data_IF_768138961261
#
_entry.id   IF_768138961261
#
_cell.length_a   1.000
_cell.length_b   1.000
_cell.length_c   1.000
_cell.angle_alpha   90.00
_cell.angle_beta   90.00
_cell.angle_gamma   90.00
#
_symmetry.space_group_name_H-M   'P 1'
#
loop_
_entity.id
_entity.type
_entity.pdbx_description
1 polymer ?
#
# COMPACT_ATOMS: atom_id res chain seq x y z
N UNK A 1 -12.94 -1.16 37.58
CA UNK A 1 -12.34 -0.77 35.87
C UNK A 1 -12.22 -1.63 35.21
N UNK A 2 -13.28 -2.41 34.37
CA UNK A 2 -12.11 -3.22 33.34
C UNK A 2 -11.62 -2.45 32.64
N UNK A 3 -10.70 -3.65 32.69
CA UNK A 3 -9.18 -3.68 31.82
C UNK A 3 -9.36 -3.45 30.46
N UNK A 4 -9.05 -2.19 29.61
CA UNK A 4 -9.53 -2.00 28.42
C UNK A 4 -8.47 -3.82 27.59
N UNK A 5 -10.08 -4.35 27.33
CA UNK A 5 -9.42 -5.80 26.40
C UNK A 5 -9.44 -5.77 25.05
N UNK A 6 -7.90 -5.20 24.72
CA UNK A 6 -7.53 -4.64 23.33
C UNK A 6 -7.37 -6.06 22.59
N UNK A 7 -8.24 -6.35 21.63
CA UNK A 7 -7.82 -7.49 20.55
C UNK A 7 -6.30 -7.24 20.00
N UNK A 8 -5.76 -7.73 20.82
CA UNK A 8 -3.91 -7.83 20.45
C UNK A 8 -3.94 -9.05 20.46
N UNK A 9 -3.58 -9.41 18.92
CA UNK A 9 -2.42 -10.26 18.13
C UNK A 9 -1.33 -10.13 19.22
N UNK A 10 -0.83 -10.69 19.66
CA UNK A 10 0.22 -10.89 20.80
C UNK A 10 0.76 -9.96 20.72
N UNK A 11 0.82 -8.78 21.47
CA UNK A 11 1.74 -7.61 21.61
C UNK A 11 2.86 -7.80 22.25
N UNK A 12 4.23 -7.92 22.19
CA UNK A 12 5.41 -7.95 22.56
C UNK A 12 5.82 -6.49 24.08
N UNK A 13 5.77 -7.11 24.94
CA UNK A 13 6.15 -6.09 25.75
C UNK A 13 7.45 -5.66 26.05
N UNK A 14 7.65 -4.37 25.61
CA UNK A 14 9.10 -3.54 26.25
C UNK A 14 9.29 -4.56 27.30
N UNK A 15 11.15 -4.81 27.25
CA UNK A 15 11.57 -5.02 28.69
C UNK A 15 11.40 -6.48 29.19
N UNK A 16 10.15 -7.10 28.66
CA UNK A 16 9.48 -8.24 29.25
C UNK A 16 10.26 -9.10 28.28
N UNK A 17 9.79 -9.26 27.07
CA UNK A 17 9.96 -9.61 25.93
C UNK A 17 11.64 -9.38 25.50
N UNK A 18 12.81 -10.82 24.80
CA UNK A 18 13.87 -10.38 24.66
C UNK A 18 13.85 -10.62 23.14
N UNK A 19 13.26 -9.51 22.80
CA UNK A 19 13.25 -9.18 21.30
C UNK A 19 13.34 -7.65 21.17
N UNK A 20 14.37 -6.85 20.27
CA UNK A 20 14.54 -5.87 19.47
C UNK A 20 13.00 -5.37 18.88
N UNK A 21 12.06 -4.22 19.83
CA UNK A 21 10.68 -3.89 19.36
C UNK A 21 10.99 -2.69 19.09
N UNK A 22 10.05 -1.71 18.66
CA UNK A 22 9.61 -0.13 18.25
C UNK A 22 7.85 -0.62 18.38
N UNK A 23 7.70 0.60 18.60
CA UNK A 23 6.11 0.53 19.11
C UNK A 23 6.00 2.02 18.05
N UNK A 24 4.72 2.37 17.43
CA UNK A 24 4.34 3.74 17.00
C UNK A 24 3.25 4.01 17.56
N UNK A 25 3.09 5.10 18.11
CA UNK A 25 1.35 5.01 18.01
C UNK A 25 0.64 5.86 17.05
N UNK A 26 -0.66 6.32 17.94
CA UNK A 26 -1.73 6.45 16.79
C UNK A 26 -1.29 7.81 16.57
N UNK A 27 -0.94 9.06 17.64
CA UNK A 27 -0.36 10.04 17.71
C UNK A 27 0.67 10.19 16.60
N UNK A 28 2.00 9.23 16.88
CA UNK A 28 2.57 9.56 16.09
C UNK A 28 2.42 9.33 14.40
N UNK A 29 1.79 8.30 14.08
CA UNK A 29 1.29 8.04 13.16
C UNK A 29 0.29 9.51 12.61
N UNK A 30 -0.78 9.81 13.33
CA UNK A 30 -1.52 10.86 13.10
C UNK A 30 -0.49 12.28 12.53
N UNK A 31 0.50 12.48 13.21
CA UNK A 31 1.01 13.93 13.43
C UNK A 31 2.70 13.36 11.96
N UNK A 32 2.79 12.46 11.79
CA UNK A 32 3.80 11.94 10.50
C UNK A 32 3.55 11.21 9.57
N UNK A 33 2.33 10.65 9.88
CA UNK A 33 1.94 9.88 8.14
C UNK A 33 2.00 11.48 6.29
N UNK A 34 1.33 12.55 7.21
CA UNK A 34 0.95 13.42 5.78
C UNK A 34 0.81 13.01 4.63
N UNK A 35 1.23 12.98 3.94
CA UNK A 35 1.55 12.09 2.19
C UNK A 35 2.34 11.25 1.96
N UNK A 36 2.60 11.09 3.11
CA UNK A 36 3.39 9.88 2.80
C UNK A 36 2.34 8.51 2.89
N UNK A 37 2.80 7.28 2.61
CA UNK A 37 2.62 5.73 2.56
C UNK A 37 2.96 5.10 4.22
N UNK A 38 1.94 4.33 4.40
CA UNK A 38 2.49 3.86 5.83
C UNK A 38 3.72 3.40 6.23
N UNK A 39 4.48 2.36 4.85
CA UNK A 39 5.35 1.88 5.30
C UNK A 39 6.36 2.99 5.70
N UNK A 40 6.96 4.18 5.11
CA UNK A 40 7.49 4.88 5.32
C UNK A 40 7.77 5.77 6.51
N UNK A 41 6.46 5.58 7.41
CA UNK A 41 6.30 5.92 8.87
C UNK A 41 7.91 5.29 9.64
N UNK A 42 7.75 3.69 9.26
CA UNK A 42 8.89 2.80 9.54
C UNK A 42 10.11 2.83 9.52
N UNK A 43 10.84 4.02 8.26
CA UNK A 43 12.15 4.72 8.84
C UNK A 43 12.78 5.38 9.66
N UNK A 44 11.42 5.64 10.58
CA UNK A 44 11.86 6.16 11.77
C UNK A 44 12.42 4.55 12.90
N UNK A 45 12.49 3.84 12.88
CA UNK A 45 12.57 2.50 13.09
C UNK A 45 14.04 1.95 13.02
N UNK A 46 14.75 1.78 14.14
CA UNK A 46 16.09 1.26 13.73
C UNK A 46 16.41 0.25 12.75
N UNK A 47 16.90 0.06 11.76
CA UNK A 47 17.10 -0.98 11.10
C UNK A 47 15.99 -1.56 10.00
N UNK A 48 14.75 0.01 10.06
CA UNK A 48 14.06 -0.60 8.82
C UNK A 48 14.39 0.24 7.74
N UNK A 49 14.05 0.33 6.60
CA UNK A 49 14.33 1.12 5.36
C UNK A 49 12.93 0.75 4.47
N UNK A 50 12.11 1.88 4.38
CA UNK A 50 10.69 1.74 3.53
C UNK A 50 11.15 3.16 2.30
N UNK A 51 10.83 2.52 1.24
CA UNK A 51 10.95 3.55 -0.19
C UNK A 51 10.28 3.15 -1.16
N UNK A 52 9.61 4.19 -1.89
CA UNK A 52 8.78 3.94 -3.04
C UNK A 52 9.62 3.41 -4.47
N UNK A 53 9.48 2.34 -4.64
CA UNK A 53 10.51 1.49 -5.64
C UNK A 53 10.21 2.16 -6.90
N UNK A 54 9.55 3.10 -7.49
CA UNK A 54 8.96 3.62 -9.03
C UNK A 54 9.24 5.08 -8.68
N UNK A 55 9.16 5.78 -7.39
CA UNK A 55 9.05 6.84 -6.44
C UNK A 55 7.02 7.68 -7.11
N UNK A 56 6.30 6.31 -7.21
CA UNK A 56 5.01 6.41 -7.78
C UNK A 56 4.25 6.24 -6.65
N UNK A 57 2.98 6.24 -6.25
CA UNK A 57 1.93 5.86 -5.51
C UNK A 57 1.95 4.50 -5.32
N UNK A 58 1.96 3.91 -4.03
CA UNK A 58 1.22 2.40 -3.95
C UNK A 58 2.32 1.40 -4.02
N UNK A 59 3.62 1.76 -4.53
CA UNK A 59 4.75 0.88 -4.86
C UNK A 59 5.68 0.56 -3.80
N UNK A 60 5.89 1.27 -2.72
CA UNK A 60 6.37 1.25 -1.47
C UNK A 60 7.09 -0.19 -1.28
N UNK A 61 8.38 -0.45 -0.80
CA UNK A 61 9.00 -1.45 -0.26
C UNK A 61 9.98 -1.21 1.10
N UNK A 62 9.62 -2.31 1.79
CA UNK A 62 10.08 -2.77 3.30
C UNK A 62 10.46 -3.32 3.68
N UNK A 63 11.95 -2.81 3.96
CA UNK A 63 13.30 -3.95 4.05
C UNK A 63 13.60 -3.19 5.79
N UNK A 64 14.15 -4.58 6.33
CA UNK A 64 14.33 -5.08 7.77
C UNK A 64 15.39 -5.85 7.72
N UNK A 65 16.74 -4.95 8.49
CA UNK A 65 17.66 -5.45 8.48
C UNK A 65 18.52 -6.02 7.39
N UNK A 66 18.15 -5.52 6.36
CA UNK A 66 18.93 -6.14 5.25
C UNK A 66 18.07 -7.66 4.16
N UNK A 67 17.03 -7.32 4.97
CA UNK A 67 16.13 -8.70 4.34
C UNK A 67 15.15 -7.84 3.17
N UNK A 68 14.42 -8.70 2.48
CA UNK A 68 14.01 -7.51 1.56
C UNK A 68 11.95 -8.13 1.58
N UNK A 69 11.31 -7.38 1.42
CA UNK A 69 9.92 -7.72 1.73
C UNK A 69 9.17 -9.19 2.11
N UNK A 70 9.40 -9.63 1.13
CA UNK A 70 9.39 -10.99 1.24
C UNK A 70 9.81 -11.54 1.98
N UNK A 71 10.89 -11.05 3.14
CA UNK A 71 11.21 -11.83 4.15
C UNK A 71 10.63 -11.21 5.92
N UNK A 72 9.44 -10.33 5.52
CA UNK A 72 9.43 -9.80 6.22
C UNK A 72 7.91 -10.15 6.80
N UNK A 73 7.47 -10.28 7.79
CA UNK A 73 5.77 -10.77 7.70
C UNK A 73 5.18 -9.46 8.14
N UNK A 74 4.11 -8.78 7.52
CA UNK A 74 3.18 -8.17 8.27
C UNK A 74 1.72 -8.58 8.46
N UNK A 75 1.35 -8.02 9.77
CA UNK A 75 -0.17 -8.55 9.73
C UNK A 75 -0.99 -7.25 9.99
N UNK A 76 -2.14 -7.49 9.90
CA UNK A 76 -3.15 -6.56 10.46
C UNK A 76 -4.34 -7.65 11.46
N UNK A 77 -4.58 -6.83 12.24
CA UNK A 77 -5.26 -7.24 13.18
C UNK A 77 -5.02 -9.00 13.63
N UNK A 78 -3.73 -9.34 14.20
CA UNK A 78 -3.22 -10.91 13.69
C UNK A 78 -3.80 -11.75 12.77
N UNK A 79 -4.08 -11.02 11.43
CA UNK A 79 -4.21 -11.86 10.27
C UNK A 79 -3.06 -11.53 9.33
N UNK A 80 -2.06 -12.54 8.70
CA UNK A 80 -0.61 -11.84 8.22
C UNK A 80 -1.78 -11.89 6.56
N UNK A 81 -0.90 -10.62 5.82
CA UNK A 81 -1.33 -10.10 4.71
C UNK A 81 -0.30 -9.93 3.80
N UNK A 82 0.83 -10.80 3.80
CA UNK A 82 1.75 -11.05 2.84
C UNK A 82 1.11 -12.30 2.15
N UNK A 83 1.59 -11.26 0.72
CA UNK A 83 0.69 -12.10 -0.96
C UNK A 83 1.67 -13.81 -0.85
N UNK A 84 0.66 -14.98 -0.89
CA UNK A 84 1.31 -16.02 -0.80
C UNK A 84 2.20 -16.82 -2.10
N UNK A 85 2.38 -15.89 -3.35
CA UNK A 85 3.16 -16.26 -4.00
C UNK A 85 4.58 -15.96 -3.98
N UNK A 86 4.10 -14.84 -3.55
CA UNK A 86 5.85 -14.03 -3.76
C UNK A 86 5.93 -13.59 -2.05
N UNK A 87 5.58 -13.86 -1.40
CA UNK A 87 5.98 -13.32 0.52
C UNK A 87 5.77 -12.21 0.19
N UNK A 88 6.05 -11.05 -0.43
CA UNK A 88 5.66 -9.46 -0.36
C UNK A 88 4.59 -9.22 0.25
N UNK A 89 4.42 -7.68 0.48
CA UNK A 89 3.33 -7.11 0.43
C UNK A 89 3.26 -5.61 -0.87
N UNK A 90 2.10 -6.17 -1.64
CA UNK A 90 1.53 -4.96 -2.02
C UNK A 90 0.92 -3.50 -1.31
N UNK A 91 1.55 -2.59 -1.17
CA UNK A 91 0.91 -1.40 0.07
C UNK A 91 0.07 -0.95 -0.36
N UNK A 92 -0.24 -0.87 -1.88
CA UNK A 92 -1.53 -0.08 -2.86
C UNK A 92 -3.10 -0.55 -2.38
N UNK A 93 -2.47 -1.81 -1.84
CA UNK A 93 -3.82 -2.65 -1.23
C UNK A 93 -4.26 -2.41 -0.08
N UNK A 94 -4.01 -1.32 0.17
CA UNK A 94 -4.31 -1.15 1.59
C UNK A 94 -4.06 0.29 2.17
N UNK A 95 -3.90 1.29 0.81
CA UNK A 95 -4.24 2.67 0.70
C UNK A 95 -4.48 3.19 2.40
N UNK A 96 -5.58 3.02 2.74
CA UNK A 96 -6.38 3.69 3.74
C UNK A 96 -6.00 3.38 5.47
N UNK A 97 -5.27 2.06 5.26
CA UNK A 97 -4.31 1.46 6.36
C UNK A 97 -3.92 2.67 7.79
N UNK A 98 -3.27 3.41 7.22
CA UNK A 98 -2.86 4.87 8.22
C UNK A 98 -3.65 5.65 8.96
N UNK A 99 -4.80 5.56 8.33
CA UNK A 99 -5.82 6.37 8.84
C UNK A 99 -6.95 5.54 9.71
N UNK A 100 -6.48 4.31 9.63
CA UNK A 100 -6.89 3.08 10.35
C UNK A 100 -6.28 2.79 11.54
N UNK A 101 -5.24 2.83 11.53
CA UNK A 101 -3.89 2.49 12.46
C UNK A 101 -4.10 2.93 14.29
N UNK A 102 -4.68 2.26 14.58
CA UNK A 102 -4.34 2.76 16.73
C UNK A 102 -3.17 1.98 16.98
N UNK A 103 -2.01 1.14 16.54
CA UNK A 103 -0.66 1.09 16.68
C UNK A 103 -0.16 0.05 15.73
N UNK A 104 0.88 0.41 15.60
CA UNK A 104 2.13 -0.46 14.64
C UNK A 104 3.22 -1.00 15.95
N UNK A 105 3.34 -2.01 15.75
CA UNK A 105 4.74 -2.88 16.12
C UNK A 105 5.35 -3.42 15.49
N UNK A 106 6.93 -3.17 15.65
CA UNK A 106 7.64 -3.91 14.60
C UNK A 106 8.80 -4.61 15.61
N UNK A 107 8.51 -5.69 15.11
CA UNK A 107 9.62 -6.47 15.68
C UNK A 107 10.90 -7.20 14.95
N UNK A 108 12.18 -6.82 15.06
CA UNK A 108 13.27 -7.02 14.61
C UNK A 108 14.19 -8.35 14.53
N UNK A 109 14.16 -8.97 13.58
CA UNK A 109 15.29 -10.51 13.56
C UNK A 109 14.05 -11.60 13.89
N UNK A 110 14.52 -12.72 13.92
CA UNK A 110 13.96 -14.27 14.19
C UNK A 110 13.27 -13.48 16.18
N UNK A 111 12.36 -13.53 16.20
CA UNK A 111 12.21 -13.76 17.75
C UNK A 111 11.16 -14.67 18.01
N UNK A 112 10.82 -14.73 19.42
CA UNK A 112 9.62 -15.63 19.37
C UNK A 112 8.36 -14.63 18.87
N UNK A 113 8.30 -15.36 17.80
CA UNK A 113 7.10 -14.75 17.32
C UNK A 113 6.09 -15.46 18.06
N UNK A 114 5.04 -14.64 18.88
CA UNK A 114 3.48 -15.27 19.09
C UNK A 114 2.70 -14.87 17.39
N UNK A 115 3.54 -15.01 16.64
CA UNK A 115 2.97 -14.73 15.43
C UNK A 115 3.05 -15.99 14.51
N UNK A 116 1.87 -16.60 13.80
CA UNK A 116 1.59 -17.47 12.89
C UNK A 116 2.51 -17.98 12.23
N UNK A 117 3.33 -16.32 11.15
CA UNK A 117 4.27 -16.81 10.06
C UNK A 117 5.16 -15.80 10.29
N UNK A 118 6.79 -17.65 10.58
CA UNK A 118 7.96 -17.10 10.50
C UNK A 118 9.04 -16.13 9.14
N UNK A 119 9.20 -15.34 10.00
CA UNK A 119 9.95 -14.70 9.11
C UNK A 119 11.22 -13.95 9.71
N UNK A 120 12.66 -14.24 9.13
CA UNK A 120 13.38 -14.00 8.98
C UNK A 120 13.94 -12.52 9.56
N UNK A 121 13.29 -11.37 8.73
CA UNK A 121 13.76 -10.03 8.78
C UNK A 121 12.95 -9.63 9.97
N UNK A 122 11.96 -10.05 10.40
CA UNK A 122 11.14 -9.26 11.46
C UNK A 122 9.95 -9.42 11.49
N UNK A 123 8.93 -8.54 11.79
CA UNK A 123 7.13 -8.52 11.55
C UNK A 123 6.93 -7.03 12.03
N UNK A 124 5.75 -7.03 11.41
CA UNK A 124 5.92 -5.97 11.03
C UNK A 124 3.67 -6.16 12.05
N UNK A 125 3.20 -5.35 12.65
CA UNK A 125 2.27 -5.96 13.20
C UNK A 125 1.10 -4.48 13.81
N UNK A 126 0.05 -4.41 12.68
CA UNK A 126 -0.21 -3.28 12.61
C UNK A 126 -1.93 -3.49 12.98
N UNK A 127 -1.96 -2.80 14.51
CA UNK A 127 -3.90 -2.83 14.55
C UNK A 127 -4.50 -1.56 14.72
N UNK A 128 -5.59 -1.99 13.98
CA UNK A 128 -6.86 -0.98 13.37
C UNK A 128 -7.52 -0.43 14.97
N UNK A 129 -8.13 0.62 14.53
CA UNK A 129 -8.91 1.55 15.55
C UNK A 129 -10.44 0.11 15.36
N UNK A 130 -10.80 -0.42 16.78
CA UNK A 130 -11.82 -1.41 17.47
C UNK A 130 -12.64 -0.69 18.15
N UNK A 131 -12.64 -1.74 19.18
CA UNK A 131 -13.88 -1.55 20.18
C UNK A 131 -13.35 -0.29 21.09
N UNK A 132 -12.32 0.83 21.01
CA UNK A 132 -11.66 1.79 21.85
C UNK A 132 -11.95 3.07 21.28
N UNK A 133 -12.83 3.04 20.15
CA UNK A 133 -13.15 4.31 19.47
C UNK A 133 -13.41 4.95 20.62
N UNK A 134 -12.81 6.50 20.49
CA UNK A 134 -13.92 7.12 21.19
C UNK A 134 -14.78 8.21 20.64
N UNK A 135 -15.95 8.55 21.26
CA UNK A 135 -17.16 8.58 20.80
C UNK A 135 -17.03 9.96 19.62
N UNK A 136 -16.97 10.53 18.65
CA UNK A 136 -16.84 11.42 17.42
C UNK A 136 -16.63 11.04 16.43
N UNK A 137 -16.19 12.07 15.47
CA UNK A 137 -15.79 11.94 14.18
C UNK A 137 -14.85 13.59 13.97
N UNK A 138 -14.36 13.07 12.72
CA UNK A 138 -13.56 14.11 11.80
C UNK A 138 -13.22 14.15 10.38
N UNK A 139 -13.51 15.39 9.62
CA UNK A 139 -13.28 14.99 8.56
C UNK A 139 -11.91 16.15 8.35
N UNK A 140 -11.05 15.53 7.29
CA UNK A 140 -9.55 16.24 7.09
C UNK A 140 -9.76 16.22 5.76
N UNK A 141 -9.32 17.21 4.84
CA UNK A 141 -8.81 17.51 3.75
C UNK A 141 -6.66 18.16 3.38
N UNK A 142 -6.11 17.21 2.71
CA UNK A 142 -4.66 17.57 2.65
C UNK A 142 -4.44 17.78 1.14
N UNK A 143 -3.70 18.66 0.91
CA UNK A 143 -3.23 18.97 -0.98
C UNK A 143 -1.44 18.38 -0.59
N UNK A 144 -1.18 18.13 -1.67
CA UNK A 144 0.59 18.22 -1.49
C UNK A 144 1.15 18.73 -2.89
N UNK A 145 2.22 18.19 -2.98
CA UNK A 145 3.18 18.69 -4.76
C UNK A 145 2.40 17.58 -5.78
N UNK A 146 2.26 18.05 -6.99
CA UNK A 146 2.10 17.06 -8.15
C UNK A 146 0.62 16.50 -8.31
N UNK A 147 -0.57 17.97 -7.95
CA UNK A 147 -1.77 17.27 -7.27
C UNK A 147 -2.12 16.32 -6.55
N UNK A 148 -1.41 15.80 -5.44
CA UNK A 148 -1.81 15.11 -4.57
C UNK A 148 -3.07 15.98 -3.51
N UNK A 149 -4.03 14.91 -3.71
CA UNK A 149 -5.29 15.81 -2.83
C UNK A 149 -5.81 14.15 -1.90
N UNK A 150 -6.19 14.56 -0.40
CA UNK A 150 -6.47 13.06 -0.32
C UNK A 150 -7.65 14.05 1.13
N UNK A 151 -8.96 13.33 1.14
CA UNK A 151 -10.12 13.66 1.79
C UNK A 151 -10.17 12.68 2.53
N UNK A 152 -10.41 12.31 4.06
CA UNK A 152 -10.95 11.38 4.97
C UNK A 152 -11.82 11.86 5.97
N UNK A 153 -13.25 10.98 5.94
CA UNK A 153 -14.01 11.20 6.57
C UNK A 153 -14.27 9.89 7.94
N UNK A 154 -14.57 10.23 9.23
CA UNK A 154 -14.52 9.38 10.16
C UNK A 154 -15.53 9.43 11.19
N UNK A 155 -16.89 8.36 12.08
CA UNK A 155 -17.10 8.51 12.42
C UNK A 155 -17.35 7.26 13.58
N UNK A 156 -17.27 7.52 14.94
CA UNK A 156 -17.36 6.63 15.75
C UNK A 156 -18.40 6.87 16.79
N UNK A 157 -19.15 5.73 17.16
CA UNK A 157 -19.87 6.22 18.44
C UNK A 157 -19.86 6.30 19.70
N UNK A 158 -18.24 5.47 19.86
CA UNK A 158 -17.82 4.59 20.68
C UNK A 158 -18.42 3.87 21.58
N UNK A 159 -17.77 3.42 23.03
CA UNK A 159 -18.77 1.98 23.53
C UNK A 159 -19.79 3.11 24.28
N UNK A 160 -21.22 2.11 23.75
CA UNK A 160 -22.49 2.56 24.26
C UNK A 160 -22.80 1.96 25.59
N UNK A 161 -23.71 2.54 26.17
CA UNK A 161 -24.08 1.84 27.23
C UNK A 161 -24.09 0.34 27.10
N UNK A 162 -25.27 -0.32 26.02
CA UNK A 162 -25.50 -1.48 25.71
C UNK A 162 -24.24 -2.03 25.36
N UNK A 163 -22.96 -1.83 25.31
CA UNK A 163 -21.72 -2.80 25.06
C UNK A 163 -21.90 -2.60 23.41
N UNK A 164 -22.18 -1.80 22.65
CA UNK A 164 -21.78 -1.21 21.49
C UNK A 164 -20.88 -0.80 20.95
N UNK A 165 -20.24 -0.94 19.77
CA UNK A 165 -19.24 0.60 19.20
C UNK A 165 -19.37 -0.03 17.79
N UNK A 166 -19.41 1.15 16.95
CA UNK A 166 -19.75 0.99 15.68
C UNK A 166 -18.66 2.23 15.12
N UNK A 167 -17.80 1.73 14.39
CA UNK A 167 -16.65 3.47 13.34
C UNK A 167 -17.31 2.70 11.99
N UNK A 168 -16.80 4.15 11.31
CA UNK A 168 -16.37 3.73 10.10
C UNK A 168 -15.45 4.85 9.30
N UNK A 169 -15.14 4.88 8.53
CA UNK A 169 -14.36 5.63 7.80
C UNK A 169 -14.23 5.48 6.17
N UNK A 170 -13.83 6.61 5.47
CA UNK A 170 -14.17 6.48 4.13
C UNK A 170 -13.37 7.40 3.27
N UNK A 171 -12.34 7.05 2.40
CA UNK A 171 -11.25 7.92 2.43
C UNK A 171 -11.33 8.13 0.58
N UNK A 172 -10.46 9.43 0.07
CA UNK A 172 -9.80 8.72 -1.28
C UNK A 172 -8.60 9.92 -1.39
N UNK A 173 -7.56 9.67 -2.11
CA UNK A 173 -6.30 9.50 -1.92
C UNK A 173 -6.57 10.01 -4.11
N UNK A 174 -5.73 10.92 -4.63
CA UNK A 174 -6.02 11.20 -5.83
C UNK A 174 -4.80 12.63 -6.04
N UNK A 175 -4.11 12.09 -7.68
CA UNK A 175 -2.98 12.89 -8.00
C UNK A 175 -2.23 12.88 -8.64
N UNK A 176 -1.31 13.41 -9.83
CA UNK A 176 -0.67 13.07 -10.63
C UNK A 176 0.91 12.65 -10.50
N UNK A 177 1.20 12.51 -9.61
CA UNK A 177 2.46 11.65 -9.04
C UNK A 177 3.46 12.49 -9.38
N UNK A 178 4.55 12.33 -8.79
CA UNK A 178 6.55 12.86 -9.15
C UNK A 178 6.68 13.00 -10.50
N UNK A 179 6.01 11.64 -11.27
CA UNK A 179 6.63 11.44 -12.29
C UNK A 179 5.37 11.33 -13.68
N UNK A 180 6.10 11.42 -14.56
CA UNK A 180 5.03 11.56 -15.72
C UNK A 180 4.04 10.50 -15.66
N UNK A 181 2.75 10.63 -15.87
CA UNK A 181 1.90 9.09 -16.09
C UNK A 181 1.93 8.55 -14.96
N UNK A 182 2.29 9.15 -13.73
CA UNK A 182 2.05 7.94 -12.57
C UNK A 182 0.76 8.72 -11.56
N UNK A 183 -0.27 8.88 -12.58
CA UNK A 183 -1.47 9.93 -11.50
C UNK A 183 -2.54 7.99 -11.20
N UNK A 184 -2.80 8.61 -10.11
CA UNK A 184 -3.50 7.86 -8.86
C UNK A 184 -4.85 8.14 -8.45
N UNK A 185 -6.01 7.05 -8.07
CA UNK A 185 -6.62 7.28 -7.46
C UNK A 185 -6.97 5.72 -6.65
N UNK A 186 -7.32 6.20 -5.12
CA UNK A 186 -7.37 5.36 -4.25
C UNK A 186 -8.75 5.62 -3.35
N UNK A 187 -9.54 4.36 -2.80
CA UNK A 187 -10.60 4.81 -2.17
C UNK A 187 -10.78 3.84 -1.16
N UNK A 188 -10.63 4.88 -0.09
CA UNK A 188 -10.71 3.70 1.21
C UNK A 188 -11.95 3.87 1.88
N UNK A 189 -12.21 2.68 2.64
CA UNK A 189 -13.39 2.26 3.73
C UNK A 189 -12.78 1.31 4.87
N UNK A 190 -13.42 1.63 6.17
CA UNK A 190 -13.42 1.11 6.83
C UNK A 190 -14.81 1.05 7.58
N UNK A 191 -14.61 -0.21 8.57
CA UNK A 191 -15.86 -0.40 9.45
C UNK A 191 -15.90 -1.44 10.34
N UNK A 192 -16.11 -0.86 11.64
CA UNK A 192 -15.89 -2.19 12.76
C UNK A 192 -17.10 -2.02 13.82
N UNK A 193 -17.81 -3.02 13.97
CA UNK A 193 -18.69 -3.18 14.82
C UNK A 193 -18.63 -4.02 15.60
N UNK A 194 -18.13 -3.80 16.82
CA UNK A 194 -17.82 -4.71 17.97
C UNK A 194 -18.85 -4.77 19.29
N UNK A 195 -19.58 -5.50 20.05
CA UNK A 195 -20.33 -5.96 21.20
C UNK A 195 -19.20 -6.19 22.57
N UNK A 196 -19.44 -5.62 23.38
CA UNK A 196 -19.53 -6.67 24.81
C UNK A 196 -20.32 -7.16 25.19
N UNK A 197 -19.91 -8.57 25.64
CA UNK A 197 -20.90 -9.61 26.22
C UNK A 197 -20.66 -10.22 27.63
N UNK A 198 -21.32 -9.17 28.37
CA UNK A 198 -20.74 -8.95 29.99
C UNK A 198 -19.72 -8.75 30.23
N UNK A 199 -18.56 -9.41 31.00
CA UNK A 199 -17.32 -9.23 31.27
C UNK A 199 -16.31 -9.81 30.97
N UNK A 200 -17.10 -11.34 30.40
CA UNK A 200 -16.12 -11.81 29.68
C UNK A 200 -15.52 -12.36 28.30
N UNK A 201 -16.33 -11.52 27.60
CA UNK A 201 -16.58 -11.75 26.06
C UNK A 201 -16.53 -10.53 25.31
N UNK A 202 -15.95 -10.64 24.35
CA UNK A 202 -15.84 -9.68 23.04
C UNK A 202 -16.12 -9.97 21.76
N UNK A 203 -16.93 -9.66 20.99
CA UNK A 203 -16.57 -9.82 19.58
C UNK A 203 -16.95 -8.84 18.95
N UNK A 204 -15.84 -8.81 17.94
CA UNK A 204 -15.57 -7.31 16.88
C UNK A 204 -15.94 -8.07 15.24
N UNK A 205 -16.27 -7.15 14.78
CA UNK A 205 -16.39 -7.40 13.18
C UNK A 205 -15.64 -6.20 12.65
N UNK A 206 -14.52 -6.38 11.26
CA UNK A 206 -13.93 -5.45 11.12
C UNK A 206 -14.06 -5.87 9.46
N UNK A 207 -14.14 -4.60 8.55
CA UNK A 207 -13.97 -4.97 6.74
C UNK A 207 -12.94 -3.86 6.88
N UNK A 208 -12.29 -3.93 5.76
CA UNK A 208 -11.94 -2.57 5.32
C UNK A 208 -11.40 -2.72 3.69
N UNK A 209 -10.87 -1.99 3.07
CA UNK A 209 -10.24 -2.13 1.82
C UNK A 209 -9.75 -0.75 0.83
N UNK A 210 -9.18 -1.14 -0.26
CA UNK A 210 -8.61 0.31 -0.68
C UNK A 210 -8.86 0.07 -2.38
N UNK A 211 -9.85 0.08 -2.70
CA UNK A 211 -9.88 -0.06 -4.46
C UNK A 211 -9.34 0.98 -4.68
N UNK A 212 -7.89 0.56 -5.29
CA UNK A 212 -7.25 1.74 -6.20
C UNK A 212 -6.95 1.38 -7.46
N UNK A 213 -6.52 2.61 -8.14
CA UNK A 213 -5.70 2.83 -9.16
C UNK A 213 -4.44 3.26 -10.05
N UNK A 214 -3.28 2.77 -10.22
CA UNK A 214 -2.05 4.31 -10.21
C UNK A 214 -1.57 3.51 -11.35
N UNK A 215 -0.65 4.16 -12.24
CA UNK A 215 0.53 4.23 -13.15
C UNK A 215 1.66 4.46 -12.21
N UNK A 216 2.38 3.58 -12.82
CA UNK A 216 3.54 3.07 -12.57
C UNK A 216 4.51 3.73 -13.03
N UNK A 217 6.17 4.26 -13.46
CA UNK A 217 7.64 4.05 -14.29
C UNK A 217 7.83 2.74 -13.70
N UNK A 218 7.94 1.63 -14.50
CA UNK A 218 8.54 0.06 -14.19
C UNK A 218 10.38 0.77 -13.72
N UNK A 219 10.49 -0.40 -12.90
CA UNK A 219 11.97 -0.35 -12.16
C UNK A 219 13.10 -0.54 -13.34
N UNK A 220 12.61 -1.51 -14.37
CA UNK A 220 13.64 -1.64 -15.24
C UNK A 220 13.34 -0.86 -16.83
N UNK A 221 12.73 0.51 -16.36
CA UNK A 221 12.78 1.70 -17.37
C UNK A 221 13.83 2.68 -16.38
N UNK A 222 15.05 2.37 -15.94
CA UNK A 222 16.07 2.87 -15.25
C UNK A 222 16.62 3.69 -16.56
N UNK A 223 16.92 5.05 -16.67
CA UNK A 223 18.18 5.24 -17.20
C UNK A 223 19.79 5.72 -17.15
N UNK A 224 21.04 5.46 -17.52
CA UNK A 224 22.04 5.51 -17.17
C UNK A 224 22.29 7.33 -16.90
N UNK A 225 23.15 7.27 -16.48
CA UNK A 225 23.49 9.01 -16.19
C UNK A 225 23.59 9.84 -17.58
N UNK A 226 23.86 9.25 -18.44
CA UNK A 226 23.83 9.63 -19.78
C UNK A 226 22.24 9.63 -19.95
N UNK A 227 21.51 8.71 -20.16
CA UNK A 227 19.85 8.52 -20.50
C UNK A 227 19.66 10.18 -19.59
N UNK A 228 19.54 10.19 -18.43
CA UNK A 228 19.43 11.00 -17.68
C UNK A 228 19.12 12.77 -18.18
N UNK A 229 20.89 12.88 -18.78
CA UNK A 229 21.20 14.16 -19.29
C UNK A 229 20.44 14.64 -20.71
N UNK A 230 20.29 13.26 -21.42
CA UNK A 230 19.75 13.42 -22.49
C UNK A 230 18.12 13.61 -22.47
N UNK A 231 17.63 13.39 -21.82
CA UNK A 231 16.10 13.53 -21.50
C UNK A 231 15.72 15.00 -21.23
N UNK A 232 16.70 15.61 -20.52
CA UNK A 232 16.67 16.90 -20.20
C UNK A 232 16.07 17.86 -20.88
N UNK A 233 16.34 17.86 -22.62
CA UNK A 233 15.57 18.47 -23.40
C UNK A 233 13.91 18.57 -23.18
N UNK A 234 13.04 17.66 -22.81
CA UNK A 234 12.11 16.90 -23.10
C UNK A 234 11.58 17.30 -21.60
N UNK A 235 12.03 18.15 -20.25
CA UNK A 235 12.02 18.54 -19.34
C UNK A 235 11.28 20.20 -19.26
N UNK A 236 11.03 20.76 -20.14
CA UNK A 236 11.05 22.00 -19.39
C UNK A 236 11.92 22.49 -18.39
N UNK A 237 12.95 22.26 -17.84
CA UNK A 237 13.12 22.66 -16.75
C UNK A 237 13.13 22.22 -15.40
N UNK A 238 12.21 20.90 -15.51
CA UNK A 238 11.64 20.20 -14.47
C UNK A 238 12.73 19.12 -13.91
N UNK A 239 12.97 18.37 -13.08
CA UNK A 239 14.09 17.68 -12.56
C UNK A 239 13.97 16.38 -13.71
N UNK A 240 15.27 16.03 -14.69
CA UNK A 240 15.28 15.29 -15.04
C UNK A 240 14.27 13.14 -14.42
N UNK A 241 14.47 13.32 -13.06
CA UNK A 241 13.81 12.09 -12.54
C UNK A 241 12.53 11.96 -12.81
N UNK A 242 11.98 13.01 -13.28
CA UNK A 242 10.21 12.71 -13.52
C UNK A 242 10.07 12.68 -14.70
N UNK A 243 10.84 11.90 -15.60
CA UNK A 243 10.47 12.12 -17.26
C UNK A 243 9.99 9.69 -16.81
N UNK A 244 9.29 10.00 -17.47
CA UNK A 244 8.95 8.42 -17.66
C UNK A 244 9.09 8.05 -18.94
N UNK A 245 10.21 7.17 -19.58
CA UNK A 245 10.30 7.01 -20.93
C UNK A 245 9.04 6.03 -21.42
N UNK A 246 8.26 5.25 -21.08
CA UNK A 246 6.65 5.00 -21.40
C UNK A 246 5.45 5.44 -21.26
N UNK A 247 5.76 7.18 -20.36
CA UNK A 247 4.85 7.60 -20.74
C UNK A 247 4.51 8.63 -22.45
N UNK A 248 2.90 8.16 -22.35
CA UNK A 248 2.38 9.31 -23.70
C UNK A 248 1.35 9.11 -23.81
N UNK A 249 0.62 9.17 -25.24
CA UNK A 249 -1.32 9.23 -25.35
C UNK A 249 -1.22 8.69 -26.26
N UNK A 250 -2.47 7.60 -26.24
CA UNK A 250 -3.12 7.01 -27.37
C UNK A 250 -4.20 7.68 -27.99
N UNK A 251 -4.58 6.85 -29.49
CA UNK A 251 -5.20 7.79 -30.43
C UNK A 251 -6.40 9.10 -30.21
N UNK A 252 -7.12 8.56 -29.30
CA UNK A 252 -8.04 9.71 -28.47
C UNK A 252 -7.29 10.53 -27.47
N UNK A 253 -6.31 10.44 -27.04
CA UNK A 253 -5.74 11.94 -26.45
C UNK A 253 -5.70 11.04 -24.92
N UNK A 254 -6.15 9.84 -24.62
CA UNK A 254 -6.37 9.13 -23.13
C UNK A 254 -4.50 9.05 -22.88
N UNK A 255 -4.18 9.15 -21.73
CA UNK A 255 -2.54 9.04 -20.67
C UNK A 255 -2.83 7.49 -20.55
N UNK A 256 -1.17 7.21 -21.23
CA UNK A 256 -0.93 6.09 -21.04
C UNK A 256 0.73 5.46 -20.54
N UNK A 257 1.01 4.82 -19.54
CA UNK A 257 2.35 4.24 -19.08
C UNK A 257 2.25 2.79 -19.56
N UNK A 258 3.50 2.13 -19.72
CA UNK A 258 3.55 0.68 -19.59
C UNK A 258 3.52 -0.25 -18.31
N UNK A 259 3.00 0.45 -17.10
CA UNK A 259 2.81 -0.10 -16.10
C UNK A 259 1.44 0.99 -15.42
N UNK A 260 0.11 -0.17 -15.54
CA UNK A 260 -0.82 0.20 -14.68
C UNK A 260 -1.51 -1.02 -14.10
N UNK A 261 -1.75 -0.48 -12.74
CA UNK A 261 -2.29 -1.60 -12.02
C UNK A 261 -3.79 -0.96 -11.12
N UNK A 262 -4.57 -1.42 -11.59
CA UNK A 262 -6.21 -1.29 -10.48
C UNK A 262 -6.70 -2.88 -9.81
N UNK A 263 -6.70 -2.71 -8.43
CA UNK A 263 -6.81 -3.56 -7.43
C UNK A 263 -7.52 -3.30 -6.78
N UNK A 264 -8.23 -4.17 -6.01
CA UNK A 264 -9.01 -3.85 -4.78
C UNK A 264 -9.38 -5.47 -3.94
N UNK A 265 -8.60 -5.44 -2.97
CA UNK A 265 -8.66 -6.78 -1.85
C UNK A 265 -9.20 -6.20 -0.30
N UNK A 266 -10.43 -6.37 -0.36
CA UNK A 266 -11.00 -6.34 1.14
C UNK A 266 -10.65 -7.08 1.84
N UNK A 267 -10.28 -7.07 3.07
CA UNK A 267 -10.57 -8.00 4.18
C UNK A 267 -11.66 -7.91 5.55
N UNK A 268 -12.24 -9.15 5.70
CA UNK A 268 -12.87 -8.77 6.59
C UNK A 268 -12.71 -9.98 7.77
N UNK A 269 -12.66 -9.73 8.57
CA UNK A 269 -12.30 -10.56 9.61
C UNK A 269 -13.64 -10.74 11.24
N UNK A 270 -14.08 -11.72 11.81
CA UNK A 270 -14.70 -11.69 12.95
C UNK A 270 -13.52 -12.32 13.96
N UNK A 271 -13.63 -11.32 15.18
CA UNK A 271 -12.32 -11.34 16.55
C UNK A 271 -13.63 -12.12 17.33
N UNK A 272 -13.05 -12.58 17.90
CA UNK A 272 -13.91 -13.20 19.84
C UNK A 272 -12.76 -13.39 20.31
N UNK A 273 -12.67 -12.33 21.69
CA UNK A 273 -12.13 -12.68 23.14
C UNK A 273 -13.13 -13.40 24.06
N UNK A 274 -12.63 -14.58 24.53
CA UNK A 274 -13.06 -15.02 25.90
C UNK A 274 -11.93 -14.73 27.02
N UNK A 275 -12.23 -13.70 27.99
CA UNK A 275 -11.06 -13.99 29.50
C UNK A 275 -11.77 -15.23 29.87
N UNK A 276 -11.29 -16.24 29.90
CA UNK A 276 -11.85 -17.46 30.92
C UNK A 276 -11.42 -17.22 32.18
N UNK A 277 -10.25 -16.78 32.58
CA UNK A 277 -9.72 -16.10 34.12
C UNK A 277 -9.10 -14.75 34.02
N UNK A 278 -8.63 -14.54 35.11
CA UNK A 278 -7.59 -13.44 35.31
C UNK A 278 -5.98 -13.69 34.79
N UNK A 279 -5.89 -15.06 34.35
CA UNK A 279 -4.42 -15.59 33.59
C UNK A 279 -4.99 -16.13 32.18
N UNK A 280 -5.78 -16.46 32.01
CA UNK A 280 -6.45 -17.32 30.94
C UNK A 280 -6.95 -16.66 29.68
N UNK A 281 -6.78 -16.37 28.41
CA UNK A 281 -7.60 -16.27 27.64
C UNK A 281 -7.82 -16.72 26.17
N UNK A 282 -8.76 -16.75 25.69
CA UNK A 282 -8.40 -17.28 24.26
C UNK A 282 -9.34 -16.42 23.48
N UNK A 283 -7.92 -16.01 21.96
CA UNK A 283 -8.70 -15.09 21.11
C UNK A 283 -8.47 -15.95 20.06
N UNK A 284 -10.05 -15.87 19.28
CA UNK A 284 -10.40 -16.68 18.11
C UNK A 284 -10.36 -15.88 16.70
N UNK A 285 -10.11 -15.67 15.72
CA UNK A 285 -9.64 -14.85 14.43
C UNK A 285 -10.62 -15.79 13.48
N UNK A 286 -11.55 -15.34 12.91
CA UNK A 286 -12.09 -15.94 11.47
C UNK A 286 -12.06 -14.95 10.38
N UNK A 287 -11.43 -14.83 9.46
CA UNK A 287 -11.06 -13.92 8.68
C UNK A 287 -10.97 -14.43 6.89
N UNK A 288 -11.35 -13.51 6.27
CA UNK A 288 -11.93 -13.58 4.49
C UNK A 288 -11.40 -12.01 3.58
N UNK A 289 -10.32 -12.91 2.69
CA UNK A 289 -9.93 -11.75 2.09
C UNK A 289 -10.34 -12.37 0.41
N UNK A 290 -11.14 -11.27 -0.56
CA UNK A 290 -10.91 -11.39 -1.73
C UNK A 290 -10.24 -10.56 -2.81
N UNK A 291 -9.57 -10.75 -3.72
CA UNK A 291 -8.89 -10.06 -4.40
C UNK A 291 -9.66 -9.96 -5.96
N UNK A 292 -9.90 -9.07 -5.79
CA UNK A 292 -10.13 -8.48 -7.54
C UNK A 292 -9.30 -7.37 -8.27
N UNK A 293 -8.85 -7.65 -8.95
CA UNK A 293 -7.93 -6.37 -10.26
C UNK A 293 -7.36 -7.15 -11.00
N UNK A 294 -6.28 -5.73 -12.28
CA UNK A 294 -5.90 -6.49 -13.35
C UNK A 294 -4.71 -5.39 -13.65
N UNK A 295 -3.61 -5.58 -14.31
CA UNK A 295 -3.00 -4.16 -15.04
C UNK A 295 -2.14 -4.60 -16.08
N UNK A 296 -1.61 -4.08 -16.72
CA UNK A 296 -0.91 -3.94 -17.83
C UNK A 296 0.75 -4.23 -17.43
N UNK A 297 1.48 -4.46 -18.29
CA UNK A 297 2.99 -4.22 -18.10
C UNK A 297 3.73 -3.86 -19.35
N UNK A 298 2.91 -3.76 -20.62
CA UNK A 298 2.95 -3.22 -22.35
C UNK A 298 4.06 -4.49 -22.59
N UNK A 299 3.00 -5.78 -22.28
CA UNK A 299 3.69 -7.41 -22.99
C UNK A 299 2.93 -7.02 -24.43
N UNK A 300 4.12 -6.97 -25.60
CA UNK A 300 4.30 -7.57 -26.39
C UNK A 300 3.71 -9.23 -26.94
N UNK A 301 3.42 -9.18 -28.14
CA UNK A 301 3.47 -10.81 -28.33
C UNK A 301 5.13 -11.51 -27.68
N UNK A 302 5.92 -11.05 -28.14
CA UNK A 302 7.16 -11.33 -27.91
C UNK A 302 7.72 -10.10 -26.61
N UNK A 303 7.66 -11.30 -25.58
CA UNK A 303 7.84 -10.45 -24.20
C UNK A 303 9.73 -10.06 -24.52
N UNK A 304 10.55 -10.75 -25.33
CA UNK A 304 11.42 -10.34 -24.95
C UNK A 304 12.21 -9.36 -26.62
N UNK A 305 10.80 -8.37 -26.50
CA UNK A 305 10.93 -7.02 -27.69
C UNK A 305 10.27 -6.28 -26.90
N UNK A 306 9.35 -6.57 -26.43
CA UNK A 306 8.32 -5.16 -25.53
C UNK A 306 9.73 -4.76 -24.55
N UNK A 307 10.44 -5.03 -23.79
CA UNK A 307 11.78 -4.60 -23.24
C UNK A 307 12.66 -3.84 -24.21
N UNK A 308 12.61 -4.01 -25.02
CA UNK A 308 14.30 -3.90 -26.06
C UNK A 308 13.63 -2.77 -27.16
N UNK A 309 12.45 -2.24 -27.00
CA UNK A 309 12.22 -1.31 -27.79
C UNK A 309 11.11 -0.22 -27.14
N UNK A 310 10.44 -0.74 -25.74
CA UNK A 310 9.65 0.42 -25.37
C UNK A 310 10.19 0.74 -24.25
N UNK A 311 10.12 2.29 -24.26
CA UNK A 311 10.66 3.41 -23.73
C UNK A 311 12.45 3.59 -23.49
N UNK A 312 12.76 2.44 -22.61
CA UNK A 312 14.41 2.22 -22.56
C UNK A 312 14.93 0.51 -22.95
N UNK A 313 16.22 0.79 -23.01
CA UNK A 313 17.19 -0.52 -22.91
C UNK A 313 18.44 -0.15 -22.82
N UNK A 314 18.93 -0.54 -21.83
CA UNK A 314 20.14 -0.78 -21.28
C UNK A 314 20.92 0.44 -20.80
N UNK A 315 20.20 1.18 -20.15
CA UNK A 315 19.97 2.58 -19.24
C UNK A 315 20.14 3.97 -20.37
N UNK A 316 19.50 3.49 -21.92
CA UNK A 316 19.24 4.62 -22.98
C UNK A 316 18.04 4.38 -23.63
N UNK A 317 17.29 5.90 -23.67
CA UNK A 317 16.15 6.31 -24.18
C UNK A 317 15.99 5.24 -25.26
N UNK A 318 14.92 4.87 -25.98
CA UNK A 318 14.76 4.05 -27.34
C UNK A 318 14.13 5.48 -27.75
N UNK A 319 14.07 5.81 -29.00
CA UNK A 319 13.42 6.79 -30.05
C UNK A 319 12.51 5.81 -30.80
N UNK A 320 12.44 4.94 -31.22
CA UNK A 320 11.66 4.33 -31.94
C UNK A 320 10.08 4.64 -31.14
N UNK A 321 9.06 4.88 -31.81
CA UNK A 321 7.24 4.92 -31.29
C UNK A 321 7.60 6.23 -30.32
N UNK A 322 8.42 7.28 -30.49
CA UNK A 322 8.85 8.75 -29.70
C UNK A 322 8.23 9.66 -30.20
N UNK A 323 7.05 10.99 -29.71
CA UNK A 323 6.98 12.49 -30.38
C UNK A 323 8.33 12.92 -30.00
N UNK A 324 8.68 13.91 -30.86
CA UNK A 324 9.34 15.27 -30.10
C UNK A 324 9.35 15.80 -29.23
N UNK A 325 8.07 15.57 -28.46
CA UNK A 325 7.68 16.02 -27.21
C UNK A 325 8.77 15.10 -26.05
N UNK A 326 9.24 14.08 -26.48
CA UNK A 326 9.90 12.62 -25.84
C UNK A 326 8.70 11.81 -24.96
N UNK A 327 7.28 12.03 -25.29
CA UNK A 327 6.45 11.42 -25.16
C UNK A 327 6.18 9.99 -25.85
N UNK A 328 5.97 8.41 -25.12
CA UNK A 328 5.97 7.62 -26.09
C UNK A 328 4.63 7.68 -26.87
N UNK A 329 4.79 6.87 -28.16
CA UNK A 329 3.96 7.52 -29.62
C UNK A 329 3.18 6.35 -29.36
N UNK A 330 2.22 5.71 -27.93
CA UNK A 330 1.28 4.85 -28.35
C UNK A 330 -0.40 4.68 -29.28
N UNK A 331 -0.04 6.05 -29.67
CA UNK A 331 -1.30 6.37 -31.21
C UNK A 331 -0.70 6.34 -32.63
N UNK A 332 0.74 5.87 -32.54
CA UNK A 332 1.49 4.86 -34.02
C UNK A 332 1.45 3.48 -33.76
N UNK A 333 1.33 2.85 -32.59
CA UNK A 333 1.77 1.73 -31.94
C UNK A 333 0.22 1.03 -32.11
N UNK A 334 -0.74 1.90 -31.73
CA UNK A 334 -2.38 1.57 -32.12
C UNK A 334 -2.80 1.87 -33.26
N UNK A 335 -2.52 2.31 -34.29
CA UNK A 335 -2.76 2.11 -35.48
C UNK A 335 -1.82 1.41 -36.18
N UNK A 336 -0.55 0.87 -35.92
CA UNK A 336 0.22 -0.17 -36.62
C UNK A 336 -0.39 -1.48 -36.39
N UNK A 337 -1.40 -1.58 -35.06
CA UNK A 337 -1.54 -3.01 -34.79
C UNK A 337 -2.90 -2.91 -35.51
N UNK A 338 -3.85 -1.85 -35.80
CA UNK A 338 -4.99 -1.65 -36.39
C UNK A 338 -4.75 -2.67 -37.94
N UNK A 339 -3.69 -1.80 -38.26
CA UNK A 339 -3.06 -2.35 -39.69
C UNK A 339 -2.55 -3.73 -39.40
N UNK A 340 -2.29 -4.46 -39.03
CA UNK A 340 -1.43 -5.87 -38.61
C UNK A 340 -2.71 -7.00 -38.72
N UNK A 341 -2.03 -7.70 -39.76
CA UNK A 341 -2.24 -9.21 -38.93
C UNK A 341 -2.73 -9.58 -37.60
N UNK A 342 -3.28 -10.88 -37.45
CA UNK A 342 -3.99 -11.12 -35.99
C UNK A 342 -2.50 -11.63 -35.09
N UNK A 343 -1.77 -11.94 -35.87
CA UNK A 343 -0.39 -13.17 -34.95
C UNK A 343 0.78 -11.50 -34.68
N UNK A 344 0.80 -10.37 -35.51
CA UNK A 344 1.98 -9.66 -35.58
C UNK A 344 1.52 -8.73 -34.51
N UNK A 345 0.40 -8.46 -33.94
CA UNK A 345 -0.18 -7.03 -33.27
C UNK A 345 1.10 -7.26 -31.94
N UNK A 346 1.18 -5.68 -31.74
CA UNK A 346 2.44 -5.06 -30.34
C UNK A 346 1.37 -4.79 -29.27
N UNK A 347 0.44 -4.56 -29.06
CA UNK A 347 0.17 -4.21 -27.56
C UNK A 347 -1.80 -3.54 -27.95
#
# INVERSE_FOLDING_TARGET
MLKNITVTASRGVARKTPIAMSDVDRREVENKLGNNELPEMLNQTPGVYATKNSGAYGDSKLNMRGFQSSNVAVMVNGVPVNDMEHGGLYWSNWGGLGEMVRYMQTQRGLGASKVSVPSVGGTVNIVTKTTDSKRGGYATYGVGNDGFNHLTVSVSTGLTKSGWNFSMLFGKKWGDGYIQGTNFSDYDYFFAVSKRLGQHHQIALTGFGSPQSHYQRNQYDGLSVEGWQDVKRFMGGKSVYRYNPTYGFGKNGERKSSAFNFYHKPQFSLNHIWLIDDKSSLNTALYMSIGHGYGNSGQGINSAYANSWYGAANGKLRYDFRHADGTFAYDQVQELNEQSDAGSKMV
#
